data_IF_626891550287
#
_entry.id   IF_626891550287
#
_cell.length_a   1.000
_cell.length_b   1.000
_cell.length_c   1.000
_cell.angle_alpha   90.00
_cell.angle_beta   90.00
_cell.angle_gamma   90.00
#
_symmetry.space_group_name_H-M   'P 1'
#
loop_
_entity.id
_entity.type
_entity.pdbx_description
1 polymer ?
#
# COMPACT_ATOMS: atom_id res chain seq x y z
N UNK A 1 13.62 6.37 -4.52
CA UNK A 1 12.38 5.38 -3.69
C UNK A 1 12.86 5.57 -2.34
N UNK A 2 13.95 5.19 -1.76
CA UNK A 2 14.25 5.10 -0.05
C UNK A 2 13.83 6.75 0.07
N UNK A 3 14.00 7.49 0.05
CA UNK A 3 13.74 8.99 0.42
C UNK A 3 12.29 9.41 0.95
N UNK A 4 11.74 8.84 -0.32
CA UNK A 4 9.93 8.69 0.10
C UNK A 4 9.84 7.68 1.25
N UNK A 5 10.42 6.56 0.95
CA UNK A 5 9.71 5.51 1.79
C UNK A 5 10.06 6.08 3.58
N UNK A 6 11.07 6.60 3.39
CA UNK A 6 11.35 7.19 5.01
C UNK A 6 10.96 8.34 4.99
N UNK A 7 10.34 9.12 4.90
CA UNK A 7 9.75 10.39 4.79
C UNK A 7 8.14 10.15 4.52
N UNK A 8 7.57 9.05 4.38
CA UNK A 8 6.68 8.69 4.68
C UNK A 8 6.73 8.12 6.00
N UNK A 9 7.41 7.41 6.35
CA UNK A 9 7.17 6.35 7.70
C UNK A 9 8.15 6.93 8.86
N UNK A 10 8.43 8.60 8.63
CA UNK A 10 8.87 9.73 9.55
C UNK A 10 7.83 9.77 9.71
N UNK A 11 6.66 10.80 8.86
CA UNK A 11 6.27 11.89 9.39
C UNK A 11 4.81 11.25 8.98
N UNK A 12 4.57 10.10 9.16
CA UNK A 12 2.75 9.44 9.23
C UNK A 12 2.50 8.44 10.55
N UNK A 13 1.20 9.02 10.85
CA UNK A 13 0.97 8.54 12.17
C UNK A 13 0.09 7.03 11.77
N UNK A 14 0.21 5.89 11.74
CA UNK A 14 -0.86 4.99 11.90
C UNK A 14 -1.74 5.15 13.03
N UNK A 15 -3.07 5.65 12.44
CA UNK A 15 -4.34 5.59 13.11
C UNK A 15 -5.39 5.29 12.43
N UNK A 16 -5.61 3.74 13.23
CA UNK A 16 -7.01 3.58 12.68
C UNK A 16 -8.26 4.32 12.72
N UNK A 17 -9.15 4.54 12.05
CA UNK A 17 -10.40 4.83 11.99
C UNK A 17 -10.16 6.29 11.79
N UNK A 18 -9.08 7.16 11.12
CA UNK A 18 -9.21 8.27 10.68
C UNK A 18 -9.24 8.39 9.13
N UNK A 19 -9.68 7.84 8.87
CA UNK A 19 -9.91 7.84 7.22
C UNK A 19 -10.66 6.77 6.57
N UNK A 20 -11.16 6.68 5.81
CA UNK A 20 -12.62 6.03 5.43
C UNK A 20 -12.43 5.92 3.65
N UNK A 21 -13.74 5.11 2.44
CA UNK A 21 -13.41 4.60 1.86
C UNK A 21 -13.20 5.89 0.67
N UNK A 22 -13.43 7.20 0.97
CA UNK A 22 -13.40 8.73 0.28
C UNK A 22 -12.02 9.21 0.67
N UNK A 23 -11.19 8.90 1.47
CA UNK A 23 -10.31 9.85 1.85
C UNK A 23 -8.70 9.46 0.63
N UNK A 24 -8.88 10.72 0.01
CA UNK A 24 -7.20 10.66 -0.88
C UNK A 24 -6.43 10.52 -0.45
N UNK A 25 -5.49 10.47 -1.50
CA UNK A 25 -3.68 10.41 -1.28
C UNK A 25 -3.70 12.35 -0.69
N UNK A 26 -4.29 13.06 -1.22
CA UNK A 26 -4.10 14.69 -0.67
C UNK A 26 -4.42 15.12 0.66
N UNK A 27 -5.88 14.04 0.90
CA UNK A 27 -6.41 14.33 2.54
C UNK A 27 -5.12 13.85 3.53
N UNK A 28 -4.80 12.37 3.34
CA UNK A 28 -3.68 11.28 3.86
C UNK A 28 -2.77 12.54 3.84
N UNK A 29 -1.74 13.07 3.28
CA UNK A 29 -0.87 14.01 2.74
C UNK A 29 -0.65 14.97 3.78
N UNK A 30 -2.26 15.88 3.90
CA UNK A 30 -2.37 17.02 4.57
C UNK A 30 -2.15 16.49 6.42
N UNK A 31 -3.27 15.44 6.43
CA UNK A 31 -3.50 15.06 7.76
C UNK A 31 -2.25 14.38 8.46
N UNK A 32 -0.98 13.93 7.52
CA UNK A 32 -0.04 12.59 8.27
C UNK A 32 -0.36 12.17 8.74
N UNK A 33 -1.77 11.64 8.54
CA UNK A 33 -2.06 10.14 9.95
C UNK A 33 -2.77 9.23 8.28
N UNK A 34 -3.22 8.07 8.71
CA UNK A 34 -4.03 7.06 7.97
C UNK A 34 -3.75 6.05 8.19
N UNK A 35 -4.05 4.57 7.49
CA UNK A 35 -3.83 3.17 7.60
C UNK A 35 -3.33 2.53 6.68
N UNK A 36 -3.19 1.28 6.42
CA UNK A 36 -2.11 0.83 5.51
C UNK A 36 -2.46 1.52 4.00
N UNK A 37 -3.51 1.63 3.69
CA UNK A 37 -4.48 2.26 2.16
C UNK A 37 -3.49 3.40 2.09
N UNK A 38 -3.89 4.36 2.93
CA UNK A 38 -3.31 5.44 2.97
C UNK A 38 -1.64 5.95 2.87
N UNK A 39 -1.40 5.03 3.32
CA UNK A 39 0.34 5.08 3.78
C UNK A 39 0.51 4.54 2.20
N UNK A 40 -0.38 3.62 1.43
CA UNK A 40 0.24 3.12 0.07
C UNK A 40 -0.14 3.81 -0.64
N UNK A 41 -1.28 4.57 -0.76
CA UNK A 41 -1.39 6.37 -1.34
C UNK A 41 -0.77 6.95 -1.48
N UNK A 42 -0.29 7.38 -0.34
CA UNK A 42 1.13 8.59 -0.61
C UNK A 42 2.45 8.06 -1.13
N UNK A 43 2.80 6.84 -0.96
CA UNK A 43 3.90 6.43 -1.63
C UNK A 43 3.72 6.54 -3.21
N UNK A 44 2.85 5.67 -3.48
CA UNK A 44 2.35 5.85 -4.90
C UNK A 44 2.05 7.19 -5.47
N UNK A 45 1.11 8.00 -4.94
CA UNK A 45 1.41 9.50 -5.27
C UNK A 45 2.78 10.36 -5.40
N UNK A 46 3.24 10.17 -4.56
CA UNK A 46 4.86 10.48 -4.55
C UNK A 46 6.03 10.14 -5.29
N UNK A 47 5.77 8.77 -5.71
CA UNK A 47 6.52 7.78 -6.63
C UNK A 47 6.41 8.03 -8.12
N UNK A 48 4.86 8.21 -8.30
CA UNK A 48 4.15 9.12 -9.79
C UNK A 48 4.61 10.11 -9.97
N UNK A 49 4.48 11.48 -8.82
CA UNK A 49 5.30 12.70 -8.81
C UNK A 49 6.34 12.76 -9.16
N UNK A 50 7.45 11.77 -8.85
CA UNK A 50 8.88 12.30 -9.13
C UNK A 50 8.94 10.95 -10.54
N UNK A 51 8.26 10.70 -11.15
CA UNK A 51 8.07 9.78 -12.70
C UNK A 51 8.40 8.58 -12.03
N UNK A 52 8.55 7.77 -11.24
CA UNK A 52 8.72 6.25 -11.08
C UNK A 52 7.52 6.07 -11.00
N UNK A 53 7.17 4.82 -12.08
CA UNK A 53 5.92 4.09 -12.64
C UNK A 53 5.79 3.20 -10.92
N UNK A 54 4.43 3.58 -10.37
CA UNK A 54 3.98 2.86 -9.13
C UNK A 54 2.59 2.82 -9.31
N UNK A 55 1.96 1.47 -8.46
CA UNK A 55 0.90 0.66 -8.54
C UNK A 55 0.84 0.40 -6.99
N UNK A 56 -0.51 0.48 -6.96
CA UNK A 56 -1.50 0.08 -5.09
C UNK A 56 -1.52 -1.83 -5.40
N UNK A 57 -1.05 -1.98 -4.47
CA UNK A 57 -1.04 -3.43 -3.97
C UNK A 57 -2.17 -4.00 -2.63
N UNK A 58 -3.29 -4.92 -3.23
CA UNK A 58 -3.48 -5.18 -2.12
C UNK A 58 -2.98 -6.63 -1.70
N UNK A 59 -2.93 -6.52 -0.16
CA UNK A 59 -1.82 -7.85 -0.06
C UNK A 59 -2.23 -9.18 1.31
N UNK A 60 -2.02 -9.66 1.77
CA UNK A 60 -1.52 -10.60 3.33
C UNK A 60 -0.13 -10.09 3.45
N UNK A 61 -0.14 -10.44 4.63
CA UNK A 61 1.15 -10.50 5.15
C UNK A 61 1.24 -11.43 6.93
N UNK A 62 2.02 -12.07 7.39
CA UNK A 62 1.74 -13.27 8.53
C UNK A 62 2.43 -11.99 9.52
N UNK A 63 3.38 -10.71 9.49
CA UNK A 63 3.85 -9.71 10.75
C UNK A 63 2.40 -9.00 10.80
N UNK A 64 1.53 -8.46 9.96
CA UNK A 64 0.57 -7.82 10.18
C UNK A 64 -0.27 -8.37 11.69
N UNK A 65 0.00 -6.81 12.62
CA UNK A 65 -0.78 -6.96 13.71
C UNK A 65 -1.74 -5.88 14.01
N UNK A 66 -3.15 -6.20 14.57
CA UNK A 66 -4.12 -7.52 14.52
C UNK A 66 -3.65 -7.74 13.08
N UNK A 67 -4.00 -9.23 12.96
CA UNK A 67 -4.12 -9.94 11.33
C UNK A 67 -5.25 -9.16 10.58
N UNK A 68 -4.97 -9.16 9.20
CA UNK A 68 -6.10 -8.14 8.81
C UNK A 68 -5.80 -8.21 7.22
N UNK A 69 -6.49 -7.33 6.24
CA UNK A 69 -6.00 -7.10 5.40
C UNK A 69 -4.80 -5.79 5.00
N UNK A 70 -4.05 -5.96 4.28
CA UNK A 70 -2.63 -5.25 4.15
C UNK A 70 -2.70 -4.33 2.41
N UNK A 71 -2.32 -3.38 2.61
CA UNK A 71 -2.01 -2.71 1.32
C UNK A 71 -0.75 -2.07 1.33
N UNK A 72 -0.07 -2.20 0.44
CA UNK A 72 0.99 -1.83 -0.29
C UNK A 72 1.42 -0.81 -1.25
N UNK A 73 2.56 -0.21 -1.46
CA UNK A 73 2.85 0.45 -3.39
C UNK A 73 3.99 -0.62 -3.62
N UNK A 74 3.29 -0.43 -4.99
CA UNK A 74 4.75 -1.56 -5.53
C UNK A 74 5.46 -0.58 -6.91
N UNK A 75 6.71 0.03 -7.07
CA UNK A 75 7.24 0.41 -7.32
C UNK A 75 8.38 -0.18 -8.45
N UNK A 76 8.36 0.31 -10.08
CA UNK A 76 9.80 0.17 -11.17
C UNK A 76 10.59 0.91 -10.39
N UNK A 77 11.28 -0.24 -10.10
CA UNK A 77 13.08 0.39 -10.44
C UNK A 77 13.84 -0.10 -11.72
N UNK A 78 14.38 0.60 -12.06
CA UNK A 78 15.42 0.28 -13.26
C UNK A 78 16.59 -0.48 -12.48
N UNK A 79 17.00 -1.50 -12.86
CA UNK A 79 18.37 -2.36 -12.06
C UNK A 79 19.77 -1.51 -12.30
N UNK A 80 19.91 -1.11 -11.15
CA UNK A 80 21.78 -0.59 -10.90
C UNK A 80 22.47 -1.23 -12.04
N UNK A 81 22.98 -0.30 -12.80
CA UNK A 81 24.48 -0.27 -13.63
C UNK A 81 23.79 -0.66 -15.22
N UNK A 82 22.34 -0.97 -15.17
CA UNK A 82 21.69 -1.08 -16.58
C UNK A 82 21.84 0.42 -17.62
N UNK A 83 22.05 0.28 -18.90
CA UNK A 83 22.02 1.10 -20.03
C UNK A 83 20.95 1.37 -20.19
N UNK A 84 20.01 0.78 -19.99
CA UNK A 84 18.56 1.06 -20.88
C UNK A 84 17.11 1.15 -19.71
N UNK A 85 16.95 1.99 -19.04
CA UNK A 85 15.70 2.44 -18.17
C UNK A 85 14.58 1.37 -18.16
N UNK A 86 14.27 0.98 -19.20
CA UNK A 86 13.04 -0.17 -19.52
C UNK A 86 13.53 -1.50 -19.02
N UNK A 87 14.89 -1.93 -18.15
CA UNK A 87 15.01 -3.12 -17.99
C UNK A 87 15.05 -2.55 -16.22
N UNK A 88 14.63 -3.35 -15.35
CA UNK A 88 14.12 -3.36 -14.49
C UNK A 88 13.04 -3.89 -13.95
N UNK A 89 12.39 -3.79 -12.43
CA UNK A 89 11.76 -4.93 -11.83
C UNK A 89 10.78 -4.02 -10.58
N UNK A 90 9.40 -4.62 -10.42
CA UNK A 90 8.93 -4.11 -9.36
C UNK A 90 9.23 -4.35 -7.75
N UNK A 91 9.36 -3.52 -7.12
CA UNK A 91 9.57 -3.41 -5.47
C UNK A 91 8.15 -2.96 -4.73
N UNK A 92 7.78 -3.97 -4.20
CA UNK A 92 7.27 -3.62 -3.04
C UNK A 92 7.67 -2.76 -1.85
N UNK A 93 6.82 -1.82 -1.95
CA UNK A 93 7.68 -0.87 -0.15
C UNK A 93 6.19 -0.77 0.47
N UNK A 94 6.06 -0.72 1.80
CA UNK A 94 5.74 -1.09 2.64
C UNK A 94 5.99 0.33 3.74
N UNK A 95 5.87 1.22 3.42
CA UNK A 95 5.97 2.78 4.74
C UNK A 95 5.11 2.73 6.13
N UNK A 96 4.12 1.66 6.74
CA UNK A 96 4.09 1.03 7.31
C UNK A 96 5.11 0.50 8.09
N UNK A 97 5.62 0.04 7.37
CA UNK A 97 6.54 -1.05 8.55
C UNK A 97 5.66 -2.13 9.69
N UNK A 98 4.97 -2.39 8.46
CA UNK A 98 3.95 -3.69 9.59
C UNK A 98 4.36 -4.99 8.85
N UNK A 99 4.71 -4.93 7.56
CA UNK A 99 4.69 -6.18 6.71
C UNK A 99 6.53 -6.10 6.06
N UNK A 100 7.02 -7.67 6.16
CA UNK A 100 8.25 -7.84 5.73
C UNK A 100 7.87 -7.92 4.03
N UNK A 101 8.38 -7.41 3.27
CA UNK A 101 8.22 -7.38 1.17
C UNK A 101 8.60 -8.97 1.51
N UNK A 102 9.56 -9.84 1.64
CA UNK A 102 9.56 -10.77 1.16
C UNK A 102 8.37 -12.13 1.89
N UNK A 103 7.60 -11.67 2.60
CA UNK A 103 6.41 -12.57 3.21
C UNK A 103 5.20 -11.75 2.85
N UNK A 104 4.99 -11.05 1.87
CA UNK A 104 3.93 -10.51 1.18
C UNK A 104 3.27 -11.49 0.47
N UNK A 105 2.07 -11.47 0.62
CA UNK A 105 1.02 -12.52 -0.70
C UNK A 105 0.60 -11.67 -1.61
N UNK A 106 0.72 -10.88 -2.92
CA UNK A 106 0.12 -10.35 -3.65
C UNK A 106 -1.40 -10.71 -3.93
N UNK A 107 -2.32 -9.88 -3.55
CA UNK A 107 -4.09 -10.64 -4.37
C UNK A 107 -4.33 -9.95 -5.19
N UNK A 108 -4.26 -8.36 -5.37
CA UNK A 108 -4.60 -7.75 -6.92
C UNK A 108 -3.52 -6.84 -6.52
N UNK A 109 -3.64 -6.17 -7.81
CA UNK A 109 -2.99 -4.62 -8.10
C UNK A 109 -4.12 -4.17 -9.10
N UNK A 110 -3.40 -2.20 -8.45
CA UNK A 110 -4.64 -1.66 -9.61
C UNK A 110 -3.73 -0.03 -9.40
N UNK A 111 -4.37 0.67 -9.82
CA UNK A 111 -4.14 2.06 -9.75
C UNK A 111 -4.28 2.72 -8.34
N UNK A 112 -5.12 2.34 -7.79
CA UNK A 112 -5.55 2.85 -6.54
C UNK A 112 -6.18 1.63 -5.52
N UNK A 113 -6.97 2.16 -4.45
CA UNK A 113 -7.82 1.13 -3.50
C UNK A 113 -8.58 0.72 -4.16
N UNK A 114 -9.77 1.10 -5.31
CA UNK A 114 -10.66 1.24 -5.47
C UNK A 114 -10.59 -0.06 -7.12
N UNK A 115 -9.41 -0.20 -7.70
CA UNK A 115 -9.31 -0.94 -8.35
C UNK A 115 -9.10 -2.69 -8.02
N UNK A 116 -8.69 -2.41 -6.66
CA UNK A 116 -8.27 -3.84 -5.68
C UNK A 116 -9.42 -3.98 -4.50
N UNK A 117 -10.19 -3.59 -3.97
CA UNK A 117 -11.39 -3.65 -2.80
C UNK A 117 -11.22 -5.36 -2.78
N UNK A 118 -11.40 -5.74 -1.39
CA UNK A 118 -11.72 -6.63 -0.72
C UNK A 118 -13.31 -7.16 -0.80
N UNK A 119 -13.81 -6.10 -0.71
CA UNK A 119 -15.33 -7.06 -1.02
C UNK A 119 -15.98 -5.30 -1.81
N UNK A 120 -16.99 -5.83 -3.11
CA UNK A 120 -17.67 -4.69 -3.82
C UNK A 120 -19.05 -5.39 -3.33
N UNK A 121 -20.01 -4.62 -3.03
CA UNK A 121 -21.47 -4.79 -3.00
C UNK A 121 -22.30 -3.56 -3.77
N UNK A 122 -23.17 -4.30 -4.20
CA UNK A 122 -24.18 -3.44 -4.89
C UNK A 122 -25.53 -3.26 -4.29
N UNK A 123 -26.02 -2.88 -3.77
CA UNK A 123 -27.15 -2.55 -2.99
C UNK A 123 -26.79 -2.28 -1.75
N UNK A 124 -27.96 -2.12 -0.52
CA UNK A 124 -27.45 -1.96 0.25
C UNK A 124 -27.21 -3.73 1.39
N UNK A 125 -26.07 -3.44 1.84
CA UNK A 125 -25.09 -4.40 2.38
C UNK A 125 -24.62 -4.09 3.81
N UNK A 126 -24.16 -4.78 4.73
CA UNK A 126 -23.57 -4.34 5.90
C UNK A 126 -22.53 -5.64 5.86
N UNK A 127 -21.49 -5.52 5.61
CA UNK A 127 -20.34 -6.20 6.98
C UNK A 127 -20.05 -6.72 8.04
N UNK A 128 -20.60 -8.01 8.25
CA UNK A 128 -21.02 -8.80 9.89
C UNK A 128 -19.73 -8.75 10.56
N UNK A 129 -18.98 -9.26 10.01
CA UNK A 129 -17.65 -9.78 10.37
C UNK A 129 -16.73 -10.20 9.40
N UNK A 130 -15.40 -10.29 9.64
CA UNK A 130 -14.55 -11.06 8.68
C UNK A 130 -12.99 -11.69 9.44
N UNK A 131 -12.75 -12.16 9.33
CA UNK A 131 -11.80 -13.14 9.99
C UNK A 131 -10.37 -13.76 8.86
N UNK A 132 -9.22 -12.99 9.31
CA UNK A 132 -7.94 -12.97 9.00
C UNK A 132 -7.10 -13.61 9.26
N UNK A 133 -6.49 -14.78 8.42
CA UNK A 133 -5.69 -15.75 9.16
C UNK A 133 -4.15 -15.81 7.96
N UNK A 134 -3.42 -15.30 8.53
CA UNK A 134 -2.02 -15.70 7.29
C UNK A 134 -0.71 -16.18 8.71
N UNK A 135 -0.60 -17.42 7.99
CA UNK A 135 0.73 -18.21 8.54
C UNK A 135 1.84 -18.36 7.42
N UNK A 136 2.82 -18.15 7.81
CA UNK A 136 4.44 -19.05 7.44
C UNK A 136 3.97 -20.38 7.25
N UNK A 137 3.98 -21.07 6.25
CA UNK A 137 4.33 -22.22 6.13
C UNK A 137 5.69 -23.38 6.31
#
# INVERSE_FOLDING_TARGET
MQAIHDWVAEHFAYAPGSSDATTTAIDSFVERRGVCRDFAHVVVALARASSIPARFVSCYAPDVQPQDFHAVAEVFLADPGGEDANIGSWHLIDATGMATPADIVKIGLGRDAADVSFLTCYGMAALQAKNISVTRG
#
